data_IF_824638380477
#
_entry.id   IF_824638380477
#
_cell.length_a   1.000
_cell.length_b   1.000
_cell.length_c   1.000
_cell.angle_alpha   90.00
_cell.angle_beta   90.00
_cell.angle_gamma   90.00
#
_symmetry.space_group_name_H-M   'P 1'
#
loop_
_entity.id
_entity.type
_entity.pdbx_description
1 polymer ?
#
# COMPACT_ATOMS: atom_id res chain seq x y z
N UNK A 1 -3.47 19.91 14.57
CA UNK A 1 -1.99 19.85 14.08
C UNK A 1 -1.71 20.10 13.17
N UNK A 2 -0.65 20.81 13.21
CA UNK A 2 -0.43 21.66 11.91
C UNK A 2 0.13 20.76 10.62
N UNK A 3 0.01 20.75 9.26
CA UNK A 3 0.24 19.71 7.88
C UNK A 3 1.63 18.87 8.28
N UNK A 4 2.52 20.09 8.77
CA UNK A 4 3.93 19.45 8.93
C UNK A 4 3.93 18.54 10.03
N UNK A 5 3.43 18.38 10.87
CA UNK A 5 2.88 17.40 11.86
C UNK A 5 2.94 15.57 11.31
N UNK A 6 2.10 15.89 10.47
CA UNK A 6 1.51 14.53 9.86
C UNK A 6 3.43 14.30 9.12
N UNK A 7 3.53 14.80 7.99
CA UNK A 7 4.23 14.79 7.21
C UNK A 7 5.58 13.80 8.13
N UNK A 8 6.16 14.80 8.83
CA UNK A 8 6.97 13.87 10.21
C UNK A 8 6.34 12.75 10.46
N UNK A 9 5.44 12.74 11.08
CA UNK A 9 4.49 11.29 11.55
C UNK A 9 5.05 10.57 10.69
N UNK A 10 4.31 10.67 9.43
CA UNK A 10 4.46 9.17 8.39
C UNK A 10 5.51 9.05 7.88
N UNK A 11 6.91 9.88 7.41
CA UNK A 11 8.34 9.58 7.87
C UNK A 11 8.43 8.62 8.67
N UNK A 12 8.02 9.56 9.84
CA UNK A 12 8.99 7.82 10.79
C UNK A 12 7.80 7.05 11.13
N UNK A 13 6.52 6.80 10.88
CA UNK A 13 6.05 5.30 10.77
C UNK A 13 6.61 4.67 9.42
N UNK A 14 6.66 5.12 8.64
CA UNK A 14 7.32 4.60 7.16
C UNK A 14 8.74 4.39 7.73
N UNK A 15 10.00 4.30 8.26
CA UNK A 15 11.17 4.27 8.89
C UNK A 15 10.47 3.02 9.40
N UNK A 16 9.86 3.33 10.46
CA UNK A 16 9.87 2.35 11.84
C UNK A 16 8.88 0.48 10.96
N UNK A 17 7.90 1.16 9.86
CA UNK A 17 7.57 -0.64 9.03
C UNK A 17 8.65 -1.08 8.10
N UNK A 18 9.94 -0.48 7.50
CA UNK A 18 11.05 -0.80 7.35
C UNK A 18 11.62 -1.40 7.94
N UNK A 19 12.03 -1.02 9.56
CA UNK A 19 12.93 -1.36 10.65
C UNK A 19 12.40 -2.85 10.77
N UNK A 20 11.19 -2.35 10.95
CA UNK A 20 10.13 -4.11 11.67
C UNK A 20 10.29 -5.21 10.29
N UNK A 21 9.80 -4.84 8.89
CA UNK A 21 10.19 -5.65 7.76
C UNK A 21 11.58 -6.46 8.17
N UNK A 22 12.79 -5.67 8.07
CA UNK A 22 13.86 -6.27 8.36
C UNK A 22 14.07 -7.40 9.62
N UNK A 23 13.41 -6.80 10.53
CA UNK A 23 13.41 -7.84 12.13
C UNK A 23 12.94 -9.28 11.65
N UNK A 24 12.01 -8.80 10.99
CA UNK A 24 10.98 -9.73 10.85
C UNK A 24 11.81 -11.07 9.65
N UNK A 25 12.18 -10.56 8.71
CA UNK A 25 13.71 -11.08 7.68
C UNK A 25 14.48 -11.93 8.67
N UNK A 26 14.96 -10.92 9.28
CA UNK A 26 15.90 -11.63 10.31
C UNK A 26 15.92 -12.64 10.94
N UNK A 27 14.40 -12.84 12.22
CA UNK A 27 14.44 -13.55 12.82
C UNK A 27 13.31 -15.04 12.26
N UNK A 28 13.20 -14.65 11.04
CA UNK A 28 12.76 -15.83 10.17
C UNK A 28 13.07 -16.83 9.48
N UNK A 29 14.67 -15.83 9.00
CA UNK A 29 16.18 -16.41 8.25
C UNK A 29 16.65 -17.14 9.23
N UNK A 30 17.17 -16.64 10.02
CA UNK A 30 17.79 -17.40 11.66
C UNK A 30 16.82 -18.43 12.19
N UNK A 31 15.86 -18.69 12.31
CA UNK A 31 14.74 -19.50 12.63
C UNK A 31 14.62 -20.51 11.53
N UNK A 32 14.60 -20.48 9.99
CA UNK A 32 14.84 -21.35 9.26
C UNK A 32 15.62 -22.14 9.38
N UNK A 33 17.34 -21.00 9.22
CA UNK A 33 17.97 -21.81 9.14
C UNK A 33 18.67 -22.73 10.04
N UNK A 34 18.82 -22.79 11.63
CA UNK A 34 18.51 -23.41 12.56
C UNK A 34 17.57 -24.70 12.42
N UNK A 35 16.80 -24.81 12.53
CA UNK A 35 15.56 -25.90 11.26
C UNK A 35 16.68 -26.86 10.15
N UNK A 36 17.38 -26.10 9.38
CA UNK A 36 18.18 -26.56 8.79
C UNK A 36 19.67 -27.11 8.86
N UNK A 37 20.15 -26.42 10.09
CA UNK A 37 21.27 -27.04 10.69
C UNK A 37 22.56 -26.19 9.86
N UNK A 38 22.40 -25.17 10.05
CA UNK A 38 23.09 -23.74 9.52
C UNK A 38 22.01 -22.27 9.38
N UNK A 39 22.16 -21.95 10.83
CA UNK A 39 21.22 -20.67 11.07
C UNK A 39 22.13 -19.31 10.27
N UNK A 40 23.14 -19.50 9.90
CA UNK A 40 23.95 -18.58 8.81
C UNK A 40 23.46 -18.29 7.33
N UNK A 41 23.92 -19.73 7.14
CA UNK A 41 23.06 -19.87 5.47
C UNK A 41 21.78 -19.14 5.60
N UNK A 42 20.62 -19.62 6.40
CA UNK A 42 19.50 -19.27 6.62
C UNK A 42 19.24 -17.74 6.84
N UNK A 43 19.91 -17.05 7.06
CA UNK A 43 20.51 -15.73 7.44
C UNK A 43 20.45 -15.05 6.16
N UNK A 44 21.46 -15.68 5.49
CA UNK A 44 21.64 -15.01 4.33
C UNK A 44 20.85 -14.84 3.08
N UNK A 45 20.37 -16.11 2.99
CA UNK A 45 19.37 -16.84 2.40
C UNK A 45 18.00 -15.61 2.19
N UNK A 46 17.49 -15.43 3.54
CA UNK A 46 16.24 -14.49 3.91
C UNK A 46 16.66 -13.23 3.52
N UNK A 47 17.59 -12.39 3.89
CA UNK A 47 18.44 -11.63 3.72
C UNK A 47 18.55 -11.05 2.36
N UNK A 48 19.06 -11.80 1.57
CA UNK A 48 18.80 -11.70 0.18
C UNK A 48 17.52 -11.92 -0.15
N UNK A 49 16.74 -12.76 -0.43
CA UNK A 49 15.11 -12.93 -0.98
C UNK A 49 14.32 -11.38 0.09
N UNK A 50 14.07 -10.92 1.05
CA UNK A 50 13.85 -10.01 2.04
C UNK A 50 14.28 -8.75 1.30
N UNK A 51 15.52 -8.54 0.94
CA UNK A 51 16.37 -7.06 0.14
C UNK A 51 15.52 -7.27 -1.07
N UNK A 52 15.37 -8.38 -2.00
CA UNK A 52 14.55 -8.38 -3.28
C UNK A 52 13.57 -8.49 -3.16
N UNK A 53 12.74 -8.67 -2.56
CA UNK A 53 11.42 -8.51 -2.42
C UNK A 53 10.97 -7.30 -1.97
N UNK A 54 11.72 -6.51 -0.92
CA UNK A 54 11.49 -5.24 -0.29
C UNK A 54 11.88 -4.08 -1.45
N UNK A 55 13.03 -4.31 -2.58
CA UNK A 55 13.16 -3.44 -3.38
C UNK A 55 12.66 -3.28 -4.56
N UNK A 56 11.84 -4.59 -5.01
CA UNK A 56 11.04 -5.20 -5.88
C UNK A 56 9.41 -4.31 -5.74
N UNK A 57 9.16 -4.68 -4.14
CA UNK A 57 7.86 -4.00 -3.72
C UNK A 57 7.33 -2.36 -3.75
N UNK A 58 8.69 -2.08 -3.31
CA UNK A 58 9.00 -0.88 -3.13
C UNK A 58 8.99 0.03 -4.95
N UNK A 59 9.84 -0.18 -5.40
CA UNK A 59 10.19 -0.02 -6.92
C UNK A 59 8.79 0.01 -7.88
N UNK A 60 8.50 -1.26 -7.49
CA UNK A 60 7.55 -1.51 -8.90
C UNK A 60 5.94 -1.96 -8.18
N UNK A 61 5.38 -1.54 -6.97
CA UNK A 61 4.53 -1.78 -6.41
C UNK A 61 3.36 -0.61 -6.83
N UNK A 62 3.78 0.12 -7.15
CA UNK A 62 2.00 1.24 -7.93
C UNK A 62 2.21 0.36 -9.25
N UNK A 63 3.46 0.52 -9.83
CA UNK A 63 3.22 -0.25 -11.25
C UNK A 63 2.41 -1.72 -11.42
N UNK A 64 2.64 -2.39 -10.41
CA UNK A 64 1.97 -3.36 -10.65
C UNK A 64 0.45 -3.47 -9.65
N UNK A 65 0.17 -2.60 -9.17
CA UNK A 65 -1.49 -2.17 -8.67
C UNK A 65 -2.46 -1.77 -9.89
N UNK A 66 -1.39 -0.80 -10.80
CA UNK A 66 -1.82 -0.42 -12.30
C UNK A 66 -1.93 -1.11 -12.85
N UNK A 67 -1.36 -2.22 -13.36
CA UNK A 67 -1.05 -3.26 -14.26
C UNK A 67 -2.45 -4.42 -13.53
N UNK A 68 -2.66 -4.46 -13.15
CA UNK A 68 -3.59 -5.33 -12.17
C UNK A 68 -4.83 -4.71 -12.31
N UNK A 69 -5.32 -3.91 -12.15
CA UNK A 69 -6.27 -2.98 -12.56
C UNK A 69 -6.68 -2.85 -13.73
N UNK A 70 -5.86 -2.87 -14.83
CA UNK A 70 -6.24 -2.36 -15.64
C UNK A 70 -6.15 -1.02 -16.40
N UNK A 71 -5.35 0.23 -15.63
CA UNK A 71 -5.51 1.48 -15.18
C UNK A 71 -4.36 1.82 -16.79
N UNK A 72 -5.25 2.40 -17.20
CA UNK A 72 -4.30 3.37 -18.60
C UNK A 72 -4.37 4.84 -18.29
N UNK A 73 -2.33 5.25 -18.89
CA UNK A 73 -2.45 6.72 -18.35
C UNK A 73 -3.02 7.29 -19.37
N UNK A 74 -3.94 8.38 -18.61
CA UNK A 74 -4.80 9.20 -19.29
C UNK A 74 -3.83 10.58 -20.15
N UNK A 75 -4.53 10.14 -21.24
CA UNK A 75 -3.62 11.25 -22.66
C UNK A 75 -4.72 12.47 -22.79
N UNK A 76 -4.07 13.52 -23.58
CA UNK A 76 -5.03 14.22 -24.39
C UNK A 76 -4.98 13.68 -25.47
N UNK A 77 -5.96 14.54 -26.56
CA UNK A 77 -7.47 15.08 -26.12
C UNK A 77 -7.60 14.60 -24.68
N UNK A 78 -7.87 13.40 -25.54
CA UNK A 78 -9.39 12.15 -24.14
C UNK A 78 -9.60 12.67 -22.92
N UNK A 79 -8.57 13.11 -21.92
CA UNK A 79 -9.05 13.47 -20.84
C UNK A 79 -8.22 14.94 -20.07
N UNK A 80 -8.39 15.74 -21.25
CA UNK A 80 -7.77 17.34 -21.01
C UNK A 80 -8.42 17.91 -19.69
N UNK A 81 -9.58 17.64 -19.52
CA UNK A 81 -10.29 17.88 -18.19
C UNK A 81 -9.73 17.91 -16.96
N UNK A 82 -9.55 16.16 -17.36
CA UNK A 82 -8.67 15.23 -15.65
C UNK A 82 -7.85 16.44 -15.95
N UNK A 83 -6.90 15.77 -16.33
CA UNK A 83 -5.17 16.22 -16.22
C UNK A 83 -5.13 17.53 -15.66
N UNK A 84 -5.94 18.46 -16.44
CA UNK A 84 -6.01 19.69 -15.93
C UNK A 84 -6.03 19.90 -14.44
N UNK A 85 -7.18 19.45 -14.31
CA UNK A 85 -7.61 19.30 -13.16
C UNK A 85 -6.46 19.08 -11.84
N UNK A 86 -5.78 17.75 -12.06
CA UNK A 86 -5.02 17.54 -11.46
C UNK A 86 -3.23 18.29 -11.56
N UNK A 87 -3.58 18.92 -12.30
CA UNK A 87 -2.21 19.73 -12.50
C UNK A 87 -2.02 20.91 -11.60
N UNK A 88 -3.81 21.37 -11.54
CA UNK A 88 -3.70 22.51 -11.19
C UNK A 88 -3.97 22.32 -9.53
N UNK A 89 -4.42 21.37 -9.07
CA UNK A 89 -4.40 21.29 -8.01
C UNK A 89 -2.78 20.49 -7.29
N UNK A 90 -1.98 20.03 -8.22
CA UNK A 90 -0.57 19.74 -7.79
C UNK A 90 -0.05 20.94 -7.60
N UNK A 91 -0.38 22.36 -8.50
CA UNK A 91 0.36 23.61 -8.20
C UNK A 91 -0.27 24.08 -7.08
N UNK A 92 -1.45 24.25 -6.46
CA UNK A 92 -2.13 24.81 -5.13
C UNK A 92 -1.76 24.13 -4.02
N UNK A 93 -1.47 22.38 -4.02
CA UNK A 93 -0.47 21.77 -3.25
C UNK A 93 1.12 22.17 -3.12
N UNK A 94 1.28 22.36 -4.09
CA UNK A 94 2.86 22.93 -3.85
C UNK A 94 3.44 21.79 -4.01
N UNK A 95 3.69 20.84 -4.24
CA UNK A 95 4.23 19.49 -5.39
C UNK A 95 5.01 19.91 -6.49
N UNK A 96 6.62 19.33 -6.27
CA UNK A 96 7.16 20.03 -7.39
C UNK A 96 6.54 19.19 -8.99
N UNK A 97 5.91 18.14 -8.94
CA UNK A 97 5.18 17.45 -10.19
C UNK A 97 4.06 17.06 -10.30
N UNK A 98 3.36 17.39 -11.12
CA UNK A 98 2.25 16.64 -11.07
C UNK A 98 2.03 15.17 -10.84
N UNK A 99 1.24 14.73 -9.87
CA UNK A 99 1.21 12.93 -10.63
C UNK A 99 0.58 12.58 -11.75
N UNK A 100 0.99 11.15 -12.30
CA UNK A 100 0.43 10.86 -13.53
C UNK A 100 -1.02 10.51 -13.36
N UNK A 101 -1.92 10.90 -13.99
CA UNK A 101 -2.81 10.50 -14.07
C UNK A 101 -3.92 9.13 -15.01
N UNK A 102 -3.83 7.99 -14.15
CA UNK A 102 -4.58 6.81 -14.83
C UNK A 102 -6.23 6.69 -14.82
N UNK A 103 -6.70 6.28 -16.00
CA UNK A 103 -7.97 5.57 -15.81
C UNK A 103 -8.48 4.02 -15.85
N UNK A 104 -9.28 3.70 -15.41
CA UNK A 104 -9.84 2.31 -14.87
C UNK A 104 -11.16 2.69 -15.66
N UNK A 105 -11.52 1.49 -17.31
CA UNK A 105 -12.28 1.39 -17.39
C UNK A 105 -13.46 0.64 -16.47
N UNK A 106 -14.12 0.84 -15.56
CA UNK A 106 -14.94 0.14 -14.32
C UNK A 106 -16.01 1.33 -14.27
N UNK A 107 -17.13 0.88 -14.20
CA UNK A 107 -18.97 1.62 -13.83
C UNK A 107 -18.82 1.65 -12.41
N UNK A 108 -17.77 1.31 -11.61
CA UNK A 108 -17.90 1.69 -9.77
C UNK A 108 -17.08 3.10 -9.75
N UNK A 109 -17.93 4.07 -8.46
CA UNK A 109 -17.62 4.84 -8.49
C UNK A 109 -15.88 5.44 -7.46
N UNK A 110 -14.95 4.95 -7.83
CA UNK A 110 -13.60 4.72 -7.51
C UNK A 110 -12.70 5.93 -7.63
N UNK A 111 -11.91 6.21 -6.49
CA UNK A 111 -10.50 6.79 -7.10
C UNK A 111 -9.45 6.40 -6.07
N UNK A 112 -8.30 6.36 -6.73
CA UNK A 112 -7.26 6.60 -5.48
C UNK A 112 -5.97 6.94 -5.97
N UNK A 113 -5.17 7.04 -4.95
CA UNK A 113 -3.29 7.82 -5.40
C UNK A 113 -2.59 6.29 -4.69
N UNK A 114 -1.67 6.40 -5.86
CA UNK A 114 -0.76 5.27 -5.32
C UNK A 114 0.71 5.78 -5.48
N UNK A 115 1.73 5.35 -5.19
CA UNK A 115 3.12 6.06 -5.18
C UNK A 115 4.15 5.94 -3.79
N UNK A 116 5.40 5.77 -3.93
CA UNK A 116 6.31 5.97 -2.99
C UNK A 116 6.13 6.87 -2.40
N UNK A 117 6.50 8.15 -3.42
CA UNK A 117 6.64 9.98 -3.15
C UNK A 117 5.82 10.51 -3.79
N UNK A 118 6.22 11.79 -3.97
CA UNK A 118 5.16 13.07 -4.78
C UNK A 118 5.79 12.73 -6.03
N UNK A 119 7.05 12.40 -6.28
CA UNK A 119 7.29 12.73 -7.27
C UNK A 119 7.09 11.64 -8.62
N UNK A 120 7.24 10.20 -7.91
CA UNK A 120 6.60 8.80 -8.08
C UNK A 120 4.98 8.63 -7.75
N UNK A 121 3.92 9.41 -7.75
CA UNK A 121 2.74 9.33 -7.46
C UNK A 121 1.71 9.22 -8.89
N UNK A 122 0.82 8.70 -8.35
CA UNK A 122 -0.15 8.56 -9.68
C UNK A 122 -1.43 8.85 -8.93
N UNK A 123 -2.59 9.55 -9.76
CA UNK A 123 -4.17 8.95 -8.81
C UNK A 123 -4.65 8.39 -10.25
N UNK A 124 -5.62 7.42 -9.90
CA UNK A 124 -6.41 6.96 -10.90
C UNK A 124 -7.45 6.76 -10.49
N UNK A 125 -8.62 7.35 -11.50
CA UNK A 125 -10.27 7.02 -11.39
C UNK A 125 -10.29 6.22 -12.21
N UNK A 126 -11.67 5.45 -11.96
CA UNK A 126 -12.80 5.35 -12.45
C UNK A 126 -13.41 6.09 -13.81
N UNK A 127 -13.93 5.21 -15.25
CA UNK A 127 -15.06 5.68 -15.81
C UNK A 127 -16.09 6.04 -15.23
N UNK A 128 -16.70 5.25 -14.50
CA UNK A 128 -17.63 5.24 -13.59
C UNK A 128 -17.98 6.38 -12.47
N UNK A 129 -16.75 7.00 -12.09
CA UNK A 129 -16.57 8.25 -11.59
C UNK A 129 -16.83 9.57 -11.77
N UNK A 130 -16.00 9.53 -13.25
CA UNK A 130 -16.13 10.63 -14.35
C UNK A 130 -17.18 10.62 -14.95
N UNK A 131 -18.05 9.86 -15.14
CA UNK A 131 -19.46 9.97 -15.39
C UNK A 131 -20.74 10.34 -14.65
N UNK A 132 -19.88 10.19 -13.25
CA UNK A 132 -21.35 10.53 -12.09
C UNK A 132 -20.86 11.73 -11.71
N UNK A 133 -19.79 12.21 -11.53
CA UNK A 133 -19.39 13.40 -11.17
C UNK A 133 -19.22 14.91 -11.68
N UNK A 134 -19.96 15.70 -11.32
CA UNK A 134 -19.52 17.35 -12.06
C UNK A 134 -18.33 17.60 -11.57
N UNK A 135 -17.72 18.62 -12.14
CA UNK A 135 -16.30 18.89 -12.54
C UNK A 135 -15.86 19.39 -10.75
N UNK A 136 -16.58 20.05 -10.20
CA UNK A 136 -16.80 20.44 -8.90
C UNK A 136 -16.43 19.40 -7.62
N UNK A 137 -17.40 18.28 -7.98
CA UNK A 137 -17.23 16.94 -7.29
C UNK A 137 -15.86 16.42 -7.47
N UNK A 138 -15.27 16.51 -8.57
CA UNK A 138 -14.43 15.23 -8.97
C UNK A 138 -13.69 16.24 -8.41
N UNK A 139 -13.09 17.56 -8.78
CA UNK A 139 -11.93 18.33 -8.05
C UNK A 139 -12.07 18.41 -6.55
N UNK A 140 -12.91 18.05 -5.63
CA UNK A 140 -13.02 17.42 -4.37
C UNK A 140 -12.39 16.42 -4.54
N UNK A 141 -12.99 15.10 -5.06
CA UNK A 141 -12.60 14.10 -5.12
C UNK A 141 -10.90 13.98 -5.28
N UNK A 142 -10.50 14.50 -6.61
CA UNK A 142 -8.89 14.68 -6.19
C UNK A 142 -8.04 15.13 -5.37
N UNK A 143 -8.78 16.49 -5.29
CA UNK A 143 -7.94 17.34 -4.03
C UNK A 143 -7.65 16.25 -2.31
N UNK A 144 -9.11 15.46 -2.15
CA UNK A 144 -8.63 14.94 -1.14
C UNK A 144 -7.18 13.53 -1.13
N UNK A 145 -7.30 13.00 -2.53
CA UNK A 145 -6.15 11.94 -3.16
C UNK A 145 -4.77 12.70 -3.51
N UNK A 146 -4.62 14.31 -3.61
CA UNK A 146 -3.63 15.02 -3.76
C UNK A 146 -3.06 14.82 -2.59
N UNK A 147 -4.08 15.11 -1.12
CA UNK A 147 -3.58 15.43 0.39
C UNK A 147 -3.10 13.92 0.79
N UNK A 148 -3.50 12.70 0.46
CA UNK A 148 -2.44 12.23 0.32
C UNK A 148 -0.81 11.52 0.07
N UNK A 149 -0.79 12.29 -1.02
CA UNK A 149 0.66 12.43 -1.90
C UNK A 149 1.32 13.52 -1.06
N UNK A 150 0.67 14.58 -0.58
CA UNK A 150 1.08 15.82 0.09
C UNK A 150 1.91 15.34 1.40
N UNK A 151 1.14 14.18 1.82
CA UNK A 151 1.50 14.21 3.15
C UNK A 151 2.03 12.95 3.39
N UNK A 152 2.44 12.03 1.98
CA UNK A 152 3.45 10.52 2.02
C UNK A 152 2.30 9.24 3.00
N UNK A 153 1.26 9.85 3.06
CA UNK A 153 0.28 8.78 3.14
C UNK A 153 0.16 7.05 2.20
N UNK A 154 0.51 7.67 1.05
CA UNK A 154 0.35 7.09 -0.20
C UNK A 154 2.06 5.77 -0.14
N UNK A 155 2.83 6.75 1.00
CA UNK A 155 3.92 5.55 1.48
C UNK A 155 4.28 4.95 2.51
N UNK A 156 2.86 5.04 2.97
CA UNK A 156 2.77 4.65 4.42
C UNK A 156 1.90 3.20 4.52
N UNK A 157 0.53 3.65 2.90
CA UNK A 157 -0.10 2.64 2.70
C UNK A 157 0.53 1.10 2.08
N UNK A 158 1.48 1.52 1.31
CA UNK A 158 2.55 0.89 0.36
C UNK A 158 3.35 0.09 0.82
N UNK A 159 4.15 0.64 2.17
CA UNK A 159 4.95 -0.03 2.96
C UNK A 159 3.98 -1.14 3.84
N UNK A 160 2.71 -0.55 4.41
CA UNK A 160 1.92 -1.86 4.74
C UNK A 160 1.45 -2.69 4.27
N UNK A 161 1.02 -2.65 2.48
CA UNK A 161 0.95 -3.54 2.04
C UNK A 161 2.20 -4.18 1.78
N UNK A 162 3.43 -4.13 1.91
CA UNK A 162 4.67 -4.85 1.51
C UNK A 162 4.19 -5.39 2.52
N UNK A 163 4.38 -5.46 3.67
CA UNK A 163 4.54 -6.31 4.81
C UNK A 163 3.23 -6.98 4.80
N UNK A 164 2.30 -6.94 4.80
CA UNK A 164 1.00 -8.04 4.31
C UNK A 164 1.63 -8.47 3.44
N UNK A 165 1.47 -8.64 2.23
CA UNK A 165 2.17 -9.01 1.25
C UNK A 165 3.13 -10.14 1.73
N UNK A 166 4.19 -9.87 2.43
CA UNK A 166 5.45 -10.53 2.77
C UNK A 166 4.58 -11.83 3.93
N UNK A 167 3.96 -11.78 4.80
CA UNK A 167 2.96 -12.40 5.81
C UNK A 167 2.69 -13.15 5.37
N UNK A 168 1.30 -12.64 3.90
CA UNK A 168 0.62 -13.73 2.83
C UNK A 168 1.63 -15.28 2.41
N UNK A 169 2.53 -14.23 1.74
CA UNK A 169 3.58 -15.20 0.92
C UNK A 169 4.22 -16.17 2.17
N UNK A 170 4.86 -15.74 3.19
CA UNK A 170 5.55 -16.44 4.17
C UNK A 170 4.40 -17.42 4.65
N UNK A 171 3.00 -17.37 5.11
CA UNK A 171 1.96 -17.95 5.13
C UNK A 171 1.80 -18.86 4.24
N UNK A 172 1.54 -18.60 3.09
CA UNK A 172 1.56 -19.41 2.11
C UNK A 172 2.48 -20.87 1.83
N UNK A 173 3.86 -20.28 1.80
CA UNK A 173 5.41 -21.14 1.76
C UNK A 173 4.90 -21.94 2.90
N UNK A 174 4.99 -21.34 4.05
CA UNK A 174 4.71 -22.23 5.59
C UNK A 174 3.71 -23.89 4.98
N UNK A 175 2.31 -23.54 4.94
CA UNK A 175 1.68 -24.17 4.45
C UNK A 175 1.49 -24.98 2.92
N UNK A 176 2.19 -24.83 2.23
CA UNK A 176 2.41 -25.66 1.15
C UNK A 176 3.92 -26.63 1.77
N UNK A 177 4.70 -26.36 2.40
CA UNK A 177 6.11 -27.22 2.23
C UNK A 177 5.38 -28.09 3.98
N UNK A 178 4.34 -27.58 4.50
CA UNK A 178 3.55 -28.40 5.26
C UNK A 178 2.83 -29.68 4.51
N UNK A 179 2.06 -29.44 3.73
CA UNK A 179 1.12 -29.98 2.78
C UNK A 179 2.07 -30.41 1.87
N UNK A 180 2.96 -30.67 1.69
CA UNK A 180 3.85 -31.33 0.72
C UNK A 180 4.97 -32.11 1.10
N UNK A 181 5.75 -31.48 2.25
CA UNK A 181 6.88 -32.41 2.95
C UNK A 181 6.15 -32.97 4.04
N UNK A 182 5.25 -33.87 4.05
CA UNK A 182 3.96 -34.94 4.64
C UNK A 182 4.47 -36.04 4.20
N UNK A 183 4.74 -36.45 2.51
CA UNK A 183 4.71 -37.46 1.68
C UNK A 183 6.06 -38.23 1.84
N UNK A 184 7.15 -37.99 2.01
CA UNK A 184 8.39 -38.63 1.81
C UNK A 184 9.18 -39.19 3.25
N UNK A 185 8.35 -38.72 4.37
CA UNK A 185 9.71 -39.39 5.64
C UNK A 185 8.65 -40.74 6.33
N UNK A 186 9.59 -41.34 6.95
CA UNK A 186 9.57 -42.50 7.57
C UNK A 186 8.74 -42.21 8.90
N UNK A 187 7.75 -42.97 8.66
CA UNK A 187 7.20 -42.82 10.70
C UNK A 187 7.32 -42.86 11.89
N UNK A 188 8.91 -42.33 12.06
CA UNK A 188 9.41 -42.04 13.36
C UNK A 188 9.72 -40.58 13.52
N UNK A 189 9.29 -39.78 13.01
CA UNK A 189 10.26 -38.40 12.63
C UNK A 189 9.74 -37.27 13.65
N UNK A 190 9.78 -37.01 14.70
CA UNK A 190 8.87 -35.75 15.68
C UNK A 190 9.48 -34.57 14.48
N UNK A 191 9.92 -34.42 13.58
CA UNK A 191 10.11 -33.22 12.84
C UNK A 191 9.08 -32.89 12.35
N UNK A 192 8.02 -33.61 11.49
CA UNK A 192 6.59 -32.84 11.19
C UNK A 192 6.15 -32.16 12.47
N UNK A 193 6.06 -32.48 13.23
CA UNK A 193 5.38 -31.90 14.58
C UNK A 193 5.73 -30.85 14.99
N UNK A 194 6.77 -30.94 15.12
CA UNK A 194 7.96 -29.99 15.33
C UNK A 194 7.53 -28.60 14.04
N UNK A 195 7.69 -28.35 13.02
CA UNK A 195 7.41 -27.71 12.15
C UNK A 195 6.15 -27.25 12.41
N UNK A 196 4.87 -28.04 12.51
CA UNK A 196 3.88 -27.67 12.58
C UNK A 196 3.68 -26.72 13.91
N UNK A 197 4.25 -26.79 14.52
CA UNK A 197 4.15 -25.79 15.85
C UNK A 197 4.67 -24.67 15.78
N UNK A 198 5.75 -24.48 14.95
CA UNK A 198 6.80 -23.44 14.15
C UNK A 198 5.74 -22.56 13.25
N UNK A 199 5.34 -23.16 12.50
CA UNK A 199 4.15 -22.84 11.84
C UNK A 199 3.17 -22.23 12.61
N UNK A 200 2.63 -22.66 13.39
CA UNK A 200 1.34 -22.54 14.03
C UNK A 200 1.69 -21.24 14.76
N UNK A 201 3.12 -21.49 15.65
CA UNK A 201 3.58 -19.57 16.66
C UNK A 201 4.12 -18.85 15.35
N UNK A 202 4.45 -18.99 14.22
CA UNK A 202 4.93 -17.96 13.19
C UNK A 202 3.61 -17.32 12.73
N UNK A 203 2.55 -18.12 12.49
CA UNK A 203 1.37 -17.24 12.24
C UNK A 203 -0.02 -16.71 13.01
N UNK A 204 0.74 -16.99 14.55
CA UNK A 204 0.01 -16.72 15.96
C UNK A 204 0.33 -15.06 15.99
N UNK A 205 2.02 -14.76 15.78
CA UNK A 205 2.55 -14.03 15.86
C UNK A 205 2.67 -12.94 15.25
N UNK A 206 1.98 -13.38 13.71
CA UNK A 206 2.02 -12.64 12.68
C UNK A 206 0.91 -11.98 12.23
N UNK A 207 -0.53 -12.61 12.48
CA UNK A 207 -1.69 -12.12 12.65
C UNK A 207 -2.11 -10.61 13.15
N UNK A 208 -1.95 -10.64 14.40
CA UNK A 208 -1.97 -9.00 15.23
C UNK A 208 -1.20 -8.32 14.75
N UNK A 209 0.02 -8.52 13.61
CA UNK A 209 0.94 -7.69 13.24
C UNK A 209 0.10 -7.30 11.88
N UNK A 210 -0.39 -8.21 11.02
CA UNK A 210 -0.84 -7.34 9.94
C UNK A 210 -2.33 -7.05 10.21
N UNK A 211 -2.98 -7.18 11.72
CA UNK A 211 -4.20 -6.80 12.12
C UNK A 211 -4.05 -5.01 12.00
N UNK A 212 -2.84 -4.70 12.82
CA UNK A 212 -2.25 -3.31 12.91
C UNK A 212 -1.89 -2.78 11.86
N UNK A 213 -1.19 -3.56 10.82
CA UNK A 213 -0.74 -3.29 9.32
C UNK A 213 -1.90 -2.31 9.25
N UNK A 214 -2.98 -3.23 8.78
CA UNK A 214 -4.59 -2.65 8.33
C UNK A 214 -5.28 -1.55 8.75
N UNK A 215 -4.80 -1.68 10.25
CA UNK A 215 -5.66 -0.56 10.75
C UNK A 215 -4.92 0.89 10.55
N UNK A 216 -3.24 1.07 10.33
CA UNK A 216 -2.31 1.64 10.07
C UNK A 216 -1.97 2.36 8.08
N UNK A 217 -2.77 1.11 8.06
CA UNK A 217 -3.24 1.45 6.11
C UNK A 217 -4.74 2.13 6.36
N UNK A 218 -5.55 2.20 7.26
CA UNK A 218 -7.07 2.46 6.95
C UNK A 218 -7.42 3.59 8.13
N UNK A 219 -5.92 4.61 8.49
CA UNK A 219 -6.62 5.73 9.80
C UNK A 219 -7.22 6.70 9.40
N UNK A 220 -8.58 6.48 10.28
CA UNK A 220 -9.39 7.55 10.28
C UNK A 220 -9.02 9.26 10.56
N UNK A 221 -8.04 8.69 10.98
CA UNK A 221 -7.30 10.53 11.58
C UNK A 221 -6.75 10.74 10.11
N UNK A 222 -6.22 10.40 9.23
CA UNK A 222 -5.45 10.58 8.17
C UNK A 222 -6.85 10.87 7.32
N UNK A 223 -7.92 9.91 6.90
CA UNK A 223 -9.08 10.51 5.97
C UNK A 223 -9.26 11.94 6.81
N UNK A 224 -9.70 12.06 7.59
CA UNK A 224 -10.10 13.21 8.34
C UNK A 224 -9.05 14.45 7.76
N UNK A 225 -7.69 13.93 7.84
CA UNK A 225 -6.83 15.10 7.60
C UNK A 225 -6.84 15.93 5.82
N UNK A 226 -7.14 14.45 5.27
CA UNK A 226 -6.91 14.70 3.82
C UNK A 226 -8.24 15.34 3.53
N UNK A 227 -9.92 15.05 4.22
CA UNK A 227 -10.86 15.77 3.72
C UNK A 227 -10.90 17.19 4.12
N UNK A 228 -9.73 17.88 4.76
CA UNK A 228 -9.68 19.32 5.29
C UNK A 228 -8.95 19.80 4.69
N UNK A 229 -7.71 18.95 4.47
CA UNK A 229 -6.15 19.36 3.49
C UNK A 229 -7.03 19.77 2.07
N UNK A 230 -8.13 18.72 1.64
CA UNK A 230 -8.93 18.60 0.03
C UNK A 230 -9.76 19.91 -0.20
N UNK A 231 -10.42 20.30 0.83
CA UNK A 231 -11.41 21.44 1.14
C UNK A 231 -10.46 22.53 1.58
N UNK A 232 -9.27 23.14 1.98
CA UNK A 232 -8.40 23.82 1.64
C UNK A 232 -7.57 24.01 0.05
N UNK A 233 -7.58 22.96 -0.28
CA UNK A 233 -6.79 22.83 -1.56
C UNK A 233 -8.07 23.27 -3.16
N UNK A 234 -9.02 23.10 -2.80
CA UNK A 234 -10.17 23.47 -3.47
C UNK A 234 -10.97 25.11 -3.02
N UNK A 235 -10.81 25.55 -1.71
CA UNK A 235 -11.53 26.16 -0.82
C UNK A 235 -13.04 25.85 -1.56
N UNK A 236 -13.52 25.01 -1.72
CA UNK A 236 -14.87 24.18 -2.13
C UNK A 236 -15.40 22.90 -1.16
N UNK A 237 -15.54 22.91 0.09
CA UNK A 237 -15.55 21.80 0.44
C UNK A 237 -16.87 20.95 0.51
N UNK A 238 -18.00 21.69 -0.33
CA UNK A 238 -19.29 21.48 -0.73
C UNK A 238 -18.48 20.18 -1.95
N UNK A 239 -17.82 20.30 -2.81
CA UNK A 239 -17.41 19.62 -3.85
C UNK A 239 -17.70 18.34 -3.26
N UNK A 240 -16.29 17.94 -2.19
CA UNK A 240 -16.31 17.02 -1.89
C UNK A 240 -17.27 16.20 -0.66
N UNK A 241 -18.13 16.81 -0.37
CA UNK A 241 -19.07 16.21 0.61
C UNK A 241 -20.26 15.95 -0.66
N UNK A 242 -20.52 16.70 -1.37
CA UNK A 242 -21.19 16.45 -2.60
C UNK A 242 -21.14 14.89 -3.22
N UNK A 243 -19.77 14.60 -3.70
CA UNK A 243 -19.27 13.35 -4.25
C UNK A 243 -19.59 12.58 -3.44
N UNK A 244 -19.39 12.64 -2.05
CA UNK A 244 -19.03 11.47 -1.14
C UNK A 244 -20.92 10.72 -1.08
N UNK A 245 -21.85 11.90 -1.37
CA UNK A 245 -22.91 11.37 -0.66
C UNK A 245 -23.50 10.65 -2.47
N UNK A 246 -22.74 11.24 -3.16
CA UNK A 246 -23.02 10.49 -5.03
C UNK A 246 -22.66 8.81 -5.18
N UNK A 247 -21.37 8.86 -4.33
CA UNK A 247 -20.59 7.72 -3.92
C UNK A 247 -20.58 6.95 -3.21
N UNK A 248 -21.59 6.95 -2.01
CA UNK A 248 -22.36 6.28 -0.80
C UNK A 248 -23.83 5.77 -1.30
N UNK A 249 -24.13 6.54 -2.36
CA UNK A 249 -26.06 6.25 -2.53
C UNK A 249 -26.25 5.52 -3.72
#
# INVERSE_FOLDING_TARGET
MPIYDEISSNKRKSFFLIFCFFVLVIALGYALGMLYGNQYSGLILALVIGVAYFLFSYYAGASTILTMTRAKEATKPEYTSLINTVEGLAIAAGLPKPPKVYVIDDSALNAFATGRDYEHASITVTTGLLQKLNKLELEGVLAHEMSHIKNYDIRVMMLAAVMVGLVVLLSDFFLRSFLWGGKGGKKDDNGGAILFIIVGVVLAVLAPIVGELMRLAISRKREFLADASGALLTRYPKGLADALKKIKG
#
